data_IF_898290736369
#
_entry.id   IF_898290736369
#
_cell.length_a   1.000
_cell.length_b   1.000
_cell.length_c   1.000
_cell.angle_alpha   90.00
_cell.angle_beta   90.00
_cell.angle_gamma   90.00
#
_symmetry.space_group_name_H-M   'P 1'
#
loop_
_entity.id
_entity.type
_entity.pdbx_description
1 polymer ?
#
# COMPACT_ATOMS: atom_id res chain seq x y z
N UNK A 1 -15.87 -16.22 -4.64
CA UNK A 1 -16.40 -15.66 -3.12
C UNK A 1 -15.64 -15.65 -2.15
N UNK A 2 -14.57 -14.45 -1.76
CA UNK A 2 -13.57 -14.20 -0.83
C UNK A 2 -14.03 -13.98 0.63
N UNK A 3 -14.21 -14.99 1.20
CA UNK A 3 -14.24 -15.17 2.87
C UNK A 3 -13.28 -15.48 3.45
N UNK A 4 -12.91 -14.02 4.48
CA UNK A 4 -12.29 -13.67 5.47
C UNK A 4 -12.58 -13.91 6.46
N UNK A 5 -12.17 -15.44 7.84
CA UNK A 5 -12.83 -15.24 9.02
C UNK A 5 -11.71 -15.85 9.37
N UNK A 6 -11.03 -15.84 10.45
CA UNK A 6 -10.55 -16.07 12.12
C UNK A 6 -10.62 -15.21 13.07
N UNK A 7 -11.03 -15.58 14.36
CA UNK A 7 -11.69 -14.67 15.40
C UNK A 7 -11.45 -13.66 15.81
N UNK A 8 -12.44 -13.04 16.51
CA UNK A 8 -12.19 -11.40 17.54
C UNK A 8 -10.84 -11.31 18.44
N UNK A 9 -10.19 -11.24 17.57
CA UNK A 9 -8.56 -10.28 18.02
C UNK A 9 -7.57 -9.95 17.05
N UNK A 10 -7.93 -10.41 15.50
CA UNK A 10 -7.14 -9.74 14.33
C UNK A 10 -6.97 -8.16 14.22
N UNK A 11 -5.51 -7.56 14.74
CA UNK A 11 -4.78 -6.25 14.88
C UNK A 11 -3.90 -5.56 13.11
N UNK A 12 -5.25 -7.08 11.92
CA UNK A 12 -4.04 -6.59 10.85
C UNK A 12 -5.37 -5.77 10.29
N UNK A 13 -4.55 -4.47 9.80
CA UNK A 13 -4.96 -3.72 9.30
C UNK A 13 -5.34 -3.78 7.55
N UNK A 14 -4.90 -4.82 7.28
CA UNK A 14 -4.54 -5.26 5.34
C UNK A 14 -3.99 -5.92 4.96
N UNK A 15 -4.18 -7.08 4.07
CA UNK A 15 -4.07 -8.56 3.89
C UNK A 15 -3.61 -8.31 1.99
N UNK A 16 -2.65 -9.42 2.01
CA UNK A 16 -2.62 -9.24 0.17
C UNK A 16 -1.89 -10.92 0.09
N UNK A 17 -2.91 -11.72 -0.56
CA UNK A 17 -2.91 -13.15 -1.13
C UNK A 17 -2.19 -13.40 -2.29
N UNK A 18 -0.83 -13.85 -2.86
CA UNK A 18 -0.29 -14.04 -3.99
C UNK A 18 -1.55 -15.09 -4.82
N UNK A 19 -1.75 -16.12 -3.88
CA UNK A 19 -2.20 -17.31 -5.01
C UNK A 19 -3.52 -16.83 -5.58
N UNK A 20 -4.52 -16.23 -5.15
CA UNK A 20 -5.56 -15.69 -5.76
C UNK A 20 -5.65 -14.22 -6.12
N UNK A 21 -4.31 -13.44 -5.75
CA UNK A 21 -4.14 -12.00 -6.57
C UNK A 21 -4.69 -11.68 -5.67
N UNK A 22 -5.44 -11.22 -4.76
CA UNK A 22 -6.59 -10.51 -4.50
C UNK A 22 -6.05 -9.67 -2.52
N UNK A 23 -6.38 -8.58 -2.87
CA UNK A 23 -6.09 -7.84 -1.01
C UNK A 23 -7.26 -7.19 -1.02
N UNK A 24 -7.15 -7.10 0.82
CA UNK A 24 -8.59 -6.62 1.46
C UNK A 24 -7.75 -5.83 2.54
N UNK A 25 -8.88 -4.73 2.56
CA UNK A 25 -8.44 -3.83 3.88
C UNK A 25 -9.14 -3.63 4.69
N UNK A 26 -9.00 -3.76 5.66
CA UNK A 26 -9.62 -3.90 7.24
C UNK A 26 -9.86 -2.41 7.74
N UNK A 27 -10.93 -2.13 7.34
CA UNK A 27 -11.46 -0.32 7.60
C UNK A 27 -12.17 -0.79 8.91
N UNK A 28 -12.50 -0.77 9.60
CA UNK A 28 -13.00 -1.44 11.27
C UNK A 28 -11.81 -1.00 12.33
N UNK A 29 -10.44 -1.94 11.66
CA UNK A 29 -9.28 -1.84 12.25
C UNK A 29 -8.86 -0.33 12.24
N UNK A 30 -8.76 0.31 10.72
CA UNK A 30 -7.94 1.94 10.84
C UNK A 30 -8.69 2.96 11.82
N UNK A 31 -10.09 2.56 11.70
CA UNK A 31 -10.69 3.72 12.31
C UNK A 31 -10.35 3.80 14.20
N UNK A 32 -9.82 3.01 14.36
CA UNK A 32 -9.68 2.91 15.69
C UNK A 32 -8.50 4.45 16.53
N UNK A 33 -8.56 4.81 16.97
CA UNK A 33 -8.25 6.41 17.98
C UNK A 33 -8.17 7.08 16.54
N UNK A 34 -9.18 7.22 15.45
CA UNK A 34 -9.46 8.60 14.79
C UNK A 34 -10.54 9.35 15.16
N UNK A 35 -11.07 9.36 16.11
CA UNK A 35 -11.92 10.20 17.03
C UNK A 35 -12.00 11.49 16.22
N UNK A 36 -12.88 10.85 15.42
CA UNK A 36 -14.05 12.03 14.19
C UNK A 36 -12.64 12.35 13.34
N UNK A 37 -11.45 12.27 13.29
CA UNK A 37 -10.67 12.84 12.04
C UNK A 37 -11.07 11.96 10.88
N UNK A 38 -11.95 12.64 10.20
CA UNK A 38 -12.21 11.71 8.88
C UNK A 38 -11.09 12.06 8.02
N UNK A 39 -9.86 13.08 8.05
CA UNK A 39 -8.63 12.86 6.83
C UNK A 39 -7.85 11.60 7.59
N UNK A 40 -7.40 11.75 8.94
CA UNK A 40 -6.48 10.74 9.53
C UNK A 40 -7.18 9.20 8.50
N UNK A 41 -8.58 8.99 9.23
CA UNK A 41 -8.74 7.62 8.45
C UNK A 41 -8.65 7.67 6.96
N UNK A 42 -9.11 8.72 6.01
CA UNK A 42 -9.11 8.37 4.77
C UNK A 42 -7.14 7.69 4.32
N UNK A 43 -6.36 8.73 5.31
CA UNK A 43 -4.98 8.63 4.73
C UNK A 43 -3.99 7.48 5.15
N UNK A 44 -5.11 6.82 6.19
CA UNK A 44 -4.76 4.86 6.96
C UNK A 44 -5.32 4.03 5.84
N UNK A 45 -6.84 4.33 4.72
CA UNK A 45 -7.55 3.48 4.24
C UNK A 45 -6.25 3.56 3.00
N UNK A 46 -6.11 5.04 2.14
CA UNK A 46 -5.36 5.00 1.08
C UNK A 46 -3.40 4.96 1.44
N UNK A 47 -2.88 4.50 2.48
CA UNK A 47 -1.87 4.01 2.57
C UNK A 47 -1.91 2.31 2.93
N UNK A 48 -3.29 1.61 3.27
CA UNK A 48 -3.19 0.20 2.86
C UNK A 48 -3.64 -0.28 1.34
N UNK A 49 -4.64 0.77 0.94
CA UNK A 49 -4.72 0.30 -0.82
C UNK A 49 -3.56 0.65 -1.31
N UNK A 50 -3.21 1.73 -1.28
CA UNK A 50 -1.22 1.57 -2.00
C UNK A 50 -0.34 0.85 -1.70
N UNK A 51 -0.30 0.19 -0.56
CA UNK A 51 0.32 -0.88 -0.02
C UNK A 51 -0.14 -2.18 -0.95
N UNK A 52 -1.19 -2.51 -0.80
CA UNK A 52 -1.96 -3.96 -1.41
C UNK A 52 -1.30 -3.89 -2.76
N UNK A 53 -1.70 -2.45 -3.70
CA UNK A 53 -1.46 -2.55 -4.99
C UNK A 53 -0.04 -2.60 -5.10
N UNK A 54 0.94 -2.20 -4.36
CA UNK A 54 2.20 -2.48 -5.30
C UNK A 54 2.68 -4.22 -4.35
N UNK A 55 1.79 -4.65 -3.56
CA UNK A 55 2.17 -5.94 -3.69
C UNK A 55 1.28 -6.87 -4.19
N UNK A 56 0.50 -6.49 -5.08
CA UNK A 56 0.11 -6.84 -6.60
C UNK A 56 0.89 -6.97 -7.63
N UNK A 57 1.49 -5.92 -7.48
CA UNK A 57 2.37 -5.62 -8.55
C UNK A 57 3.82 -6.23 -8.72
N UNK A 58 4.18 -7.03 -7.29
CA UNK A 58 5.56 -7.96 -7.03
C UNK A 58 6.11 -6.64 -6.21
N UNK A 59 5.75 -5.73 -5.49
CA UNK A 59 6.77 -5.16 -4.62
C UNK A 59 7.45 -5.81 -3.71
N UNK A 60 8.44 -6.35 -2.97
CA UNK A 60 9.26 -6.30 -1.70
C UNK A 60 9.10 -5.28 -0.71
N UNK A 61 8.86 -5.38 0.71
CA UNK A 61 8.68 -4.50 1.96
C UNK A 61 10.45 -3.52 1.31
N UNK A 62 10.03 -2.50 1.76
CA UNK A 62 11.04 -1.47 1.62
C UNK A 62 11.82 -0.77 2.99
N UNK A 63 13.06 -0.28 2.87
CA UNK A 63 13.33 -0.06 4.57
C UNK A 63 13.51 1.50 4.51
N UNK A 64 12.71 2.04 3.69
CA UNK A 64 12.81 3.39 3.86
C UNK A 64 11.17 3.85 4.51
N UNK A 65 11.35 4.44 6.09
CA UNK A 65 10.16 4.58 6.48
C UNK A 65 9.06 5.45 5.95
N UNK A 66 9.44 6.43 5.27
CA UNK A 66 8.64 6.97 4.03
C UNK A 66 7.83 6.77 3.15
N UNK A 67 8.49 5.52 2.63
CA UNK A 67 7.20 4.52 2.08
C UNK A 67 6.24 3.67 2.09
N UNK A 68 5.57 3.91 1.20
CA UNK A 68 3.94 3.44 1.49
C UNK A 68 4.21 1.29 1.85
N UNK A 69 5.43 0.86 1.08
CA UNK A 69 5.94 -0.41 1.50
C UNK A 69 6.56 -0.88 2.60
N UNK A 70 6.58 0.42 3.10
CA UNK A 70 7.74 -0.06 4.85
C UNK A 70 6.71 -0.87 5.70
N UNK A 71 7.50 -1.32 6.39
CA UNK A 71 6.89 -2.73 7.66
C UNK A 71 6.36 -1.50 8.92
N UNK A 72 5.30 -2.44 8.98
CA UNK A 72 4.39 -1.25 10.41
C UNK A 72 3.86 -2.16 11.32
N UNK A 73 4.07 -2.30 12.63
CA UNK A 73 2.77 -2.98 13.01
C UNK A 73 1.84 -2.20 14.15
N UNK A 74 1.86 -0.95 14.30
CA UNK A 74 1.28 0.22 15.20
C UNK A 74 0.32 1.06 14.00
N UNK A 75 -1.39 1.78 14.12
CA UNK A 75 -1.37 2.51 13.99
C UNK A 75 -0.58 4.01 13.85
N UNK A 76 0.52 3.97 14.56
CA UNK A 76 0.81 5.38 14.79
C UNK A 76 2.16 5.30 13.65
N UNK A 77 2.86 4.24 13.86
CA UNK A 77 3.61 3.74 12.24
C UNK A 77 3.30 4.12 11.18
N UNK A 78 1.60 3.82 11.12
CA UNK A 78 1.29 3.92 10.14
C UNK A 78 0.99 5.48 9.37
N UNK A 79 0.63 5.99 10.53
CA UNK A 79 0.73 7.51 10.39
C UNK A 79 1.24 8.20 10.06
N UNK A 80 2.82 7.80 10.23
CA UNK A 80 4.20 8.32 10.10
C UNK A 80 4.45 7.40 8.91
N UNK A 81 4.27 6.82 8.68
CA UNK A 81 4.43 6.33 6.34
C UNK A 81 4.09 7.37 6.17
N UNK A 82 4.78 7.36 4.82
CA UNK A 82 4.26 8.15 3.73
C UNK A 82 3.31 7.58 2.90
N UNK A 83 2.64 8.63 2.34
CA UNK A 83 1.58 7.91 1.55
C UNK A 83 1.67 7.18 -0.36
N UNK A 84 2.62 7.86 -0.71
CA UNK A 84 3.97 7.32 -1.62
C UNK A 84 4.26 6.58 -1.57
N UNK A 85 4.94 6.07 -2.83
CA UNK A 85 6.03 5.27 -3.04
C UNK A 85 7.15 6.11 -3.51
N UNK A 86 8.72 5.91 -2.31
CA UNK A 86 9.35 6.44 -2.53
C UNK A 86 10.09 6.28 -3.94
N UNK A 87 10.99 7.17 -4.63
CA UNK A 87 11.34 7.07 -5.49
C UNK A 87 12.26 5.92 -5.91
N UNK A 88 13.08 5.46 -5.42
CA UNK A 88 13.11 3.93 -5.27
C UNK A 88 12.26 3.09 -5.85
N UNK A 89 11.22 3.02 -5.30
CA UNK A 89 10.09 2.07 -5.45
C UNK A 89 9.23 2.34 -6.85
N UNK A 90 8.96 3.50 -6.70
CA UNK A 90 8.40 3.98 -8.11
C UNK A 90 9.34 2.98 -9.23
N UNK A 91 10.98 3.19 -9.20
CA UNK A 91 11.11 2.86 -10.77
C UNK A 91 11.14 1.24 -10.09
N UNK A 92 11.17 0.29 -8.75
CA UNK A 92 10.53 -1.05 -9.39
C UNK A 92 9.05 -1.15 -9.78
N UNK A 93 8.42 -0.21 -9.53
CA UNK A 93 7.06 -0.07 -10.00
C UNK A 93 6.97 -0.10 -11.14
N UNK A 94 7.47 0.90 -11.58
CA UNK A 94 7.73 0.43 -13.45
C UNK A 94 8.30 -0.60 -13.94
N UNK A 95 9.29 -0.81 -13.37
CA UNK A 95 10.25 -1.96 -14.41
C UNK A 95 8.96 -3.47 -14.06
N UNK A 96 8.13 -3.39 -12.87
CA UNK A 96 7.01 -4.37 -13.04
C UNK A 96 5.89 -4.37 -13.63
N UNK A 97 5.68 -2.80 -13.70
CA UNK A 97 4.38 -2.49 -14.87
C UNK A 97 4.80 -2.85 -16.24
N UNK A 98 5.81 -2.78 -16.36
CA UNK A 98 6.54 -2.92 -17.72
C UNK A 98 6.82 -4.26 -18.10
N UNK A 99 7.42 -5.30 -17.19
CA UNK A 99 7.02 -6.47 -17.52
C UNK A 99 5.65 -7.30 -17.41
N UNK A 100 5.14 -6.75 -17.26
CA UNK A 100 3.95 -7.26 -17.20
C UNK A 100 2.63 -6.64 -18.92
N UNK A 101 3.39 -6.16 -19.90
CA UNK A 101 2.91 -5.61 -20.54
C UNK A 101 2.20 -3.82 -20.36
N UNK A 102 2.22 -3.39 -19.33
CA UNK A 102 1.16 -2.39 -19.18
C UNK A 102 2.17 -1.02 -19.64
N UNK A 103 1.59 -0.08 -20.34
CA UNK A 103 2.36 1.20 -21.03
C UNK A 103 2.36 2.43 -19.75
N UNK A 104 3.68 2.51 -19.56
CA UNK A 104 4.06 3.33 -18.44
C UNK A 104 3.75 4.95 -19.05
N UNK A 105 3.36 5.92 -18.87
CA UNK A 105 3.23 7.60 -18.57
C UNK A 105 3.46 7.62 -17.44
N UNK A 106 5.05 8.31 -17.38
CA UNK A 106 4.86 9.43 -15.93
C UNK A 106 5.17 11.06 -16.40
N UNK A 107 3.88 11.16 -15.85
CA UNK A 107 2.85 12.35 -15.72
C UNK A 107 4.25 12.97 -15.41
N UNK A 108 5.01 13.09 -14.83
CA UNK A 108 6.05 13.71 -13.79
C UNK A 108 7.51 13.52 -14.26
N UNK A 109 7.90 12.74 -15.26
CA UNK A 109 9.20 13.10 -15.45
C UNK A 109 9.55 13.59 -16.94
N UNK A 110 9.90 14.94 -17.07
CA UNK A 110 9.86 15.54 -18.58
C UNK A 110 10.78 14.30 -19.15
N UNK A 111 10.33 13.96 -20.51
CA UNK A 111 11.00 13.06 -21.30
C UNK A 111 11.60 13.79 -22.28
N UNK A 112 13.36 13.52 -21.44
CA UNK A 112 14.34 13.87 -22.66
C UNK A 112 14.70 12.66 -23.13
N UNK A 113 13.90 12.79 -24.61
CA UNK A 113 14.40 11.60 -25.26
C UNK A 113 15.85 12.11 -25.73
N UNK A 114 16.69 11.32 -26.14
CA UNK A 114 18.18 11.91 -27.32
C UNK A 114 17.47 12.14 -28.45
#
# INVERSE_FOLDING_TARGET
TVLLGWPCDTAWHGFYDPEVEAGVVNLPALSAGVGGDREKYCRRIERQVMRIIGMFLGLSPCPNPRCVMHPYHTLHELDDMGRNFCPPCVGRLERAVSSMGYATRNVGHAVTVP
#
